data_IF_253535961469
#
_entry.id   IF_253535961469
#
_cell.length_a   1.000
_cell.length_b   1.000
_cell.length_c   1.000
_cell.angle_alpha   90.00
_cell.angle_beta   90.00
_cell.angle_gamma   90.00
#
_symmetry.space_group_name_H-M   'P 1'
#
loop_
_entity.id
_entity.type
_entity.pdbx_description
1 polymer ?
#
# COMPACT_ATOMS: atom_id res chain seq x y z
N UNK A 1 4.54 17.28 -21.16
CA UNK A 1 5.35 17.65 -20.19
C UNK A 1 4.38 17.14 -19.02
N UNK A 2 4.45 16.50 -17.79
CA UNK A 2 3.59 15.47 -17.21
C UNK A 2 3.75 16.91 -15.73
N UNK A 3 3.03 17.88 -15.70
CA UNK A 3 3.38 18.29 -14.26
C UNK A 3 2.17 19.23 -14.12
N UNK A 4 1.69 19.27 -12.93
CA UNK A 4 0.57 19.81 -11.72
C UNK A 4 -0.88 19.04 -12.13
N UNK A 5 -1.99 19.41 -12.77
CA UNK A 5 -2.68 18.90 -12.85
C UNK A 5 -2.77 17.68 -13.32
N UNK A 6 -1.91 17.32 -14.62
CA UNK A 6 -1.73 16.29 -15.41
C UNK A 6 -1.27 15.18 -14.76
N UNK A 7 -0.35 15.75 -13.72
CA UNK A 7 0.68 14.35 -13.02
C UNK A 7 -0.88 13.54 -12.52
N UNK A 8 -1.71 14.14 -12.23
CA UNK A 8 -3.28 13.45 -11.11
C UNK A 8 -4.17 12.73 -12.14
N UNK A 9 -3.97 12.95 -13.44
CA UNK A 9 -4.38 11.87 -14.41
C UNK A 9 -3.53 10.58 -14.20
N UNK A 10 -2.60 9.94 -14.36
CA UNK A 10 -2.39 8.96 -13.81
C UNK A 10 -2.35 7.90 -12.87
N UNK A 11 -2.12 8.68 -11.74
CA UNK A 11 -2.94 7.83 -10.37
C UNK A 11 -4.53 7.32 -10.42
N UNK A 12 -5.23 8.75 -10.93
CA UNK A 12 -6.18 8.37 -11.20
C UNK A 12 -6.85 6.86 -12.19
N UNK A 13 -6.59 6.76 -13.09
CA UNK A 13 -6.10 5.70 -14.60
C UNK A 13 -5.58 4.54 -14.00
N UNK A 14 -4.42 4.32 -13.43
CA UNK A 14 -3.93 3.09 -12.75
C UNK A 14 -4.75 2.53 -11.70
N UNK A 15 -5.26 3.52 -10.48
CA UNK A 15 -6.01 3.24 -9.48
C UNK A 15 -6.50 1.71 -9.19
N UNK A 16 -7.55 1.70 -10.33
CA UNK A 16 -7.58 0.14 -10.42
C UNK A 16 -7.20 -0.97 -10.94
N UNK A 17 -6.07 -0.87 -11.29
CA UNK A 17 -5.27 -2.10 -12.21
C UNK A 17 -3.70 -2.26 -10.97
N UNK A 18 -3.63 -1.57 -10.27
CA UNK A 18 -3.13 -1.42 -8.44
C UNK A 18 -3.27 -2.42 -7.63
N UNK A 19 -2.83 -3.40 -7.76
CA UNK A 19 -3.58 -5.25 -6.84
C UNK A 19 -2.97 -4.84 -6.22
N UNK A 20 -1.53 -4.58 -5.37
CA UNK A 20 -0.39 -4.01 -4.29
C UNK A 20 -1.53 -3.69 -3.40
N UNK A 21 -1.51 -3.41 -2.19
CA UNK A 21 -2.35 -3.03 -1.42
C UNK A 21 -1.84 -1.42 -0.87
N UNK A 22 -0.48 -1.42 -0.22
CA UNK A 22 0.22 -0.39 -0.01
C UNK A 22 0.05 0.98 -1.49
N UNK A 23 0.46 0.08 -2.53
CA UNK A 23 0.61 0.81 -3.46
C UNK A 23 -0.55 1.45 -3.90
N UNK A 24 -1.72 1.18 -4.16
CA UNK A 24 -2.77 1.55 -4.00
C UNK A 24 -3.24 1.58 -2.66
N UNK A 25 -3.13 2.00 -1.67
CA UNK A 25 -3.44 3.04 -0.73
C UNK A 25 -2.61 4.26 -0.72
N UNK A 26 -1.51 4.71 -1.61
CA UNK A 26 -0.53 5.34 -1.82
C UNK A 26 -1.33 6.79 -2.63
N UNK A 27 -1.74 5.92 -3.47
CA UNK A 27 -2.65 6.48 -4.69
C UNK A 27 -3.99 6.82 -4.18
N UNK A 28 -4.64 5.94 -3.84
CA UNK A 28 -6.26 7.05 -2.43
C UNK A 28 -4.92 8.31 -2.06
N UNK A 29 -4.39 8.47 -1.04
CA UNK A 29 -4.02 9.26 -0.09
C UNK A 29 -3.44 10.57 -1.26
N UNK A 30 -2.74 10.43 -2.20
CA UNK A 30 -2.48 11.27 -3.06
C UNK A 30 -3.64 12.03 -3.70
N UNK A 31 -4.64 10.94 -3.98
CA UNK A 31 -6.48 11.77 -4.52
C UNK A 31 -6.79 12.36 -3.55
N UNK A 32 -6.95 12.09 -2.37
CA UNK A 32 -7.91 12.72 -1.34
C UNK A 32 -6.83 13.99 -0.76
N UNK A 33 -5.83 14.34 -1.18
CA UNK A 33 -4.74 15.45 -0.74
C UNK A 33 -5.68 16.64 -2.13
N UNK A 34 -5.53 15.89 -3.43
CA UNK A 34 -5.49 16.34 -4.45
C UNK A 34 -7.15 17.34 -4.35
N UNK A 35 -7.86 16.63 -4.08
CA UNK A 35 -9.64 16.78 -3.92
C UNK A 35 -10.20 16.99 -3.13
N UNK A 36 -8.51 17.76 -2.04
CA UNK A 36 -9.07 18.36 -0.94
C UNK A 36 -9.74 17.93 0.06
N UNK A 37 -9.67 16.45 0.03
CA UNK A 37 -10.82 15.58 1.15
C UNK A 37 -9.61 15.46 2.58
N UNK A 38 -8.23 15.71 3.01
CA UNK A 38 -7.79 15.36 3.60
C UNK A 38 -6.86 16.74 3.45
N UNK A 39 -7.00 16.88 4.95
CA UNK A 39 -5.38 18.47 4.84
C UNK A 39 -3.85 18.05 4.76
N UNK A 40 -3.27 18.44 4.26
CA UNK A 40 -1.76 18.35 3.90
C UNK A 40 -1.15 17.26 5.54
N UNK A 41 -1.21 17.88 6.62
CA UNK A 41 -0.83 16.84 7.74
C UNK A 41 -1.31 16.15 7.40
N UNK A 42 -2.61 15.71 7.81
CA UNK A 42 -3.41 14.51 7.80
C UNK A 42 -2.38 13.56 6.76
N UNK A 43 -2.50 13.88 5.41
CA UNK A 43 -1.51 13.17 4.29
C UNK A 43 -0.24 12.32 4.65
N UNK A 44 0.74 13.79 5.13
CA UNK A 44 1.90 13.18 5.86
C UNK A 44 1.90 12.49 6.55
N UNK A 45 1.20 12.09 7.78
CA UNK A 45 0.87 11.44 8.69
C UNK A 45 0.42 10.28 7.94
N UNK A 46 -0.37 10.00 7.12
CA UNK A 46 -0.95 8.83 6.60
C UNK A 46 0.06 8.30 6.01
N UNK A 47 0.46 8.96 5.27
CA UNK A 47 1.89 8.83 3.84
C UNK A 47 2.78 8.03 4.18
N UNK A 48 3.39 8.84 5.43
CA UNK A 48 4.39 7.76 6.64
C UNK A 48 4.34 6.67 6.94
N UNK A 49 3.19 6.24 7.70
CA UNK A 49 2.59 5.12 7.93
C UNK A 49 3.01 3.83 6.82
N UNK A 50 3.07 4.39 5.49
CA UNK A 50 3.19 3.61 4.07
C UNK A 50 4.21 3.39 3.87
N UNK A 51 5.28 4.25 4.29
CA UNK A 51 6.55 4.32 3.66
C UNK A 51 7.52 2.59 4.29
N UNK A 52 8.25 2.35 3.70
CA UNK A 52 9.30 1.13 3.84
C UNK A 52 10.49 1.61 4.69
N UNK A 53 10.58 0.75 6.05
CA UNK A 53 11.73 0.91 6.64
C UNK A 53 13.21 0.20 5.92
N UNK A 54 14.20 1.15 5.64
CA UNK A 54 15.11 0.41 5.17
C UNK A 54 15.96 0.08 6.23
N UNK A 55 16.20 -1.38 5.57
CA UNK A 55 17.43 -2.32 6.64
C UNK A 55 16.85 -2.62 8.29
N UNK A 56 15.16 -2.82 8.39
CA UNK A 56 14.61 -2.93 9.69
C UNK A 56 13.74 -4.39 9.35
N UNK A 57 13.24 -5.02 10.34
CA UNK A 57 12.03 -6.05 9.97
C UNK A 57 10.74 -5.32 10.15
N UNK A 58 10.90 -4.86 8.53
CA UNK A 58 9.71 -3.92 8.08
C UNK A 58 8.48 -4.67 8.11
N UNK A 59 7.43 -5.40 8.31
CA UNK A 59 6.04 -5.89 8.51
C UNK A 59 5.57 -5.88 7.39
N UNK A 60 5.44 -5.00 6.61
CA UNK A 60 4.50 -3.89 5.57
C UNK A 60 5.50 -5.08 4.22
N UNK A 61 6.62 -5.10 4.40
CA UNK A 61 7.76 -5.91 3.35
C UNK A 61 7.84 -7.13 3.21
N UNK A 62 7.99 -7.63 4.71
CA UNK A 62 8.57 -9.12 4.83
C UNK A 62 7.08 -10.43 5.33
N UNK A 63 5.86 -9.88 5.56
CA UNK A 63 4.63 -10.74 5.83
C UNK A 63 4.52 -11.14 4.75
N UNK A 64 3.76 -10.86 3.86
CA UNK A 64 3.72 -11.85 2.47
C UNK A 64 3.82 -13.13 2.37
N UNK A 65 4.96 -13.48 2.80
CA UNK A 65 5.70 -14.67 2.71
C UNK A 65 5.12 -15.73 4.74
N UNK A 66 5.24 -14.68 5.16
CA UNK A 66 4.61 -15.75 6.50
C UNK A 66 3.50 -15.50 6.71
N UNK A 67 2.61 -14.81 5.82
CA UNK A 67 1.00 -15.13 5.41
C UNK A 67 0.66 -16.09 4.56
N UNK A 68 1.45 -16.87 3.96
CA UNK A 68 1.64 -17.33 2.78
C UNK A 68 1.44 -18.81 3.42
N UNK A 69 2.89 -18.66 4.23
CA UNK A 69 3.20 -19.83 5.04
C UNK A 69 2.55 -20.54 6.29
N UNK A 70 1.29 -19.35 7.14
CA UNK A 70 0.44 -19.73 7.90
C UNK A 70 -0.89 -19.88 6.90
N UNK A 71 -1.22 -19.48 5.70
CA UNK A 71 -2.21 -19.71 5.11
C UNK A 71 -2.40 -20.75 4.54
N UNK A 72 -1.22 -21.89 4.13
CA UNK A 72 -0.92 -23.58 4.17
C UNK A 72 -1.65 -24.02 4.72
N UNK A 73 -2.07 -24.84 4.24
CA UNK A 73 -2.80 -25.85 5.68
C UNK A 73 -2.11 -26.49 5.80
N UNK A 74 -2.08 -26.69 8.03
CA UNK A 74 -1.19 -27.73 8.25
C UNK A 74 -1.99 -28.78 7.83
N UNK A 75 -1.15 -29.98 7.15
CA UNK A 75 -1.41 -30.99 7.10
C UNK A 75 -1.08 -32.04 7.98
N UNK A 76 -2.11 -31.50 9.34
CA UNK A 76 -1.75 -32.43 10.76
C UNK A 76 -1.96 -34.31 10.02
N UNK A 77 -0.82 -34.46 9.36
CA UNK A 77 -1.01 -36.22 9.37
C UNK A 77 -1.25 -36.86 10.90
N UNK A 78 -1.95 -36.45 11.82
CA UNK A 78 -2.27 -37.59 13.09
C UNK A 78 -2.47 -38.51 12.72
N UNK A 79 -0.95 -39.36 12.47
CA UNK A 79 -0.81 -40.76 12.33
C UNK A 79 -1.40 -41.26 14.06
N UNK A 80 -2.17 -42.49 13.56
CA UNK A 80 -2.57 -43.27 14.97
C UNK A 80 -1.39 -43.65 15.93
#
# INVERSE_FOLDING_TARGET
>A
MFGGEDAIKLPRLIRPFVHHPLRRLRIELILALYDRRISREAFEKLFEMTEYEYGGPDAKRNNALNALAQAAPQTHTHGD
#
